data_IF_024928770809
#
_entry.id   IF_024928770809
#
_cell.length_a   1.000
_cell.length_b   1.000
_cell.length_c   1.000
_cell.angle_alpha   90.00
_cell.angle_beta   90.00
_cell.angle_gamma   90.00
#
_symmetry.space_group_name_H-M   'P 1'
#
loop_
_entity.id
_entity.type
_entity.pdbx_description
1 polymer ?
#
# COMPACT_ATOMS: atom_id res chain seq x y z
N UNK A 1 -26.61 9.66 0.95
CA UNK A 1 -25.76 8.73 0.42
C UNK A 1 -26.45 8.27 -0.65
N UNK A 2 -26.80 8.33 -1.57
CA UNK A 2 -27.30 7.73 -2.73
C UNK A 2 -27.11 5.65 -2.55
N UNK A 3 -27.94 5.45 -2.89
CA UNK A 3 -27.64 4.13 -3.51
C UNK A 3 -26.59 3.56 -4.45
N UNK A 4 -26.17 4.59 -5.17
CA UNK A 4 -25.06 4.24 -5.93
C UNK A 4 -23.66 4.48 -5.19
N UNK A 5 -23.57 5.71 -4.35
CA UNK A 5 -22.73 6.20 -3.36
C UNK A 5 -22.37 4.75 -2.77
N UNK A 6 -23.22 3.90 -1.93
CA UNK A 6 -23.36 2.74 -1.37
C UNK A 6 -22.65 1.40 -1.68
N UNK A 7 -22.96 1.57 -3.04
CA UNK A 7 -22.45 0.29 -3.54
C UNK A 7 -21.12 0.80 -3.80
N UNK A 8 -20.29 1.73 -4.70
CA UNK A 8 -19.84 2.08 -5.02
C UNK A 8 -18.31 1.81 -3.33
N UNK A 9 -18.58 2.27 -2.69
CA UNK A 9 -17.66 2.39 -1.05
C UNK A 9 -17.97 0.55 -0.92
N UNK A 10 -18.87 -0.07 -0.89
CA UNK A 10 -18.68 -1.24 -0.35
C UNK A 10 -17.92 -1.85 -1.85
N UNK A 11 -18.01 -1.79 -2.61
CA UNK A 11 -17.31 -2.84 -3.99
C UNK A 11 -15.64 -2.11 -3.55
N UNK A 12 -15.62 -0.53 -3.76
CA UNK A 12 -14.05 -0.11 -2.88
C UNK A 12 -13.40 -0.70 -1.59
N UNK A 13 -14.35 -1.08 -0.95
CA UNK A 13 -13.47 -1.85 0.58
C UNK A 13 -13.55 -3.08 0.00
N UNK A 14 -14.33 -4.27 -0.90
CA UNK A 14 -14.22 -5.04 -0.95
C UNK A 14 -12.79 -5.68 -2.01
N UNK A 15 -12.84 -4.92 -2.80
CA UNK A 15 -11.29 -5.09 -3.54
C UNK A 15 -10.22 -4.19 -3.02
N UNK A 16 -10.29 -3.41 -2.20
CA UNK A 16 -9.13 -2.88 -1.34
C UNK A 16 -8.54 -4.14 -0.25
N UNK A 17 -9.37 -4.47 0.03
CA UNK A 17 -9.10 -6.15 0.94
C UNK A 17 -8.41 -6.99 0.33
N UNK A 18 -9.13 -7.59 -1.23
CA UNK A 18 -8.76 -8.37 -2.15
C UNK A 18 -6.60 -7.94 -2.50
N UNK A 19 -6.75 -6.38 -3.13
CA UNK A 19 -5.33 -5.93 -2.76
C UNK A 19 -4.57 -6.16 -1.73
N UNK A 20 -4.76 -5.68 -0.80
CA UNK A 20 -3.99 -6.26 0.37
C UNK A 20 -3.69 -7.70 0.58
N UNK A 21 -4.60 -8.34 0.36
CA UNK A 21 -4.13 -9.98 0.56
C UNK A 21 -3.86 -10.36 -0.91
N UNK A 22 -3.61 -9.37 -1.42
CA UNK A 22 -2.25 -9.95 -3.01
C UNK A 22 -1.17 -10.77 -2.48
N UNK A 23 -0.42 -10.18 -1.39
CA UNK A 23 1.08 -11.16 -1.40
C UNK A 23 0.61 -12.84 -0.72
N UNK A 24 -0.49 -12.73 -0.31
CA UNK A 24 -1.16 -14.17 0.94
C UNK A 24 -0.37 -15.18 0.19
N UNK A 25 -0.63 -15.55 -1.27
CA UNK A 25 -0.02 -16.67 -1.55
C UNK A 25 1.16 -17.02 -1.58
N UNK A 26 1.91 -15.77 -1.38
CA UNK A 26 3.64 -15.84 -1.56
C UNK A 26 4.11 -15.96 -0.73
N UNK A 27 3.46 -15.58 0.31
CA UNK A 27 3.98 -15.53 1.77
C UNK A 27 3.36 -16.91 2.50
N UNK A 28 2.42 -17.68 2.21
CA UNK A 28 2.04 -18.74 2.48
C UNK A 28 3.05 -19.79 2.16
N UNK A 29 3.16 -19.77 0.89
CA UNK A 29 4.54 -20.91 0.01
C UNK A 29 5.77 -20.52 1.35
N UNK A 30 6.12 -19.17 1.74
CA UNK A 30 7.17 -18.74 2.45
C UNK A 30 6.88 -19.73 3.82
N UNK A 31 5.68 -19.55 4.53
CA UNK A 31 5.77 -20.05 5.40
C UNK A 31 5.45 -21.41 5.59
N UNK A 32 5.18 -22.57 4.54
CA UNK A 32 5.39 -23.26 4.25
C UNK A 32 7.00 -24.03 4.06
N UNK A 33 7.76 -23.50 3.10
CA UNK A 33 9.37 -23.88 2.78
C UNK A 33 10.00 -23.15 3.74
N UNK A 34 9.58 -22.64 4.73
CA UNK A 34 10.25 -22.34 6.03
C UNK A 34 11.64 -20.88 5.71
N UNK A 35 11.43 -20.46 4.21
CA UNK A 35 12.46 -19.72 3.69
C UNK A 35 11.98 -18.69 2.47
N UNK A 36 12.22 -17.94 2.69
CA UNK A 36 12.07 -16.48 1.79
C UNK A 36 12.05 -16.65 0.10
N UNK A 37 12.79 -17.95 -0.32
CA UNK A 37 13.03 -17.89 -1.80
C UNK A 37 13.15 -16.63 -2.63
N UNK A 38 12.38 -16.80 -3.52
CA UNK A 38 12.70 -15.51 -4.58
C UNK A 38 11.44 -14.12 -3.90
N UNK A 39 10.54 -14.46 -3.12
CA UNK A 39 10.36 -13.58 -2.34
C UNK A 39 10.57 -12.22 -2.34
N UNK A 40 10.46 -10.87 -2.22
CA UNK A 40 10.76 -9.95 -2.06
C UNK A 40 10.04 -9.13 -0.92
N UNK A 41 10.99 -8.24 -0.05
CA UNK A 41 9.78 -8.08 1.17
C UNK A 41 9.83 -6.50 0.83
N UNK A 42 10.56 -5.62 -0.38
CA UNK A 42 10.21 -4.39 -0.53
C UNK A 42 8.76 -3.88 -1.19
N UNK A 43 7.72 -4.67 -1.92
CA UNK A 43 6.81 -4.49 -2.27
C UNK A 43 5.92 -4.39 -0.74
N UNK A 44 6.15 -5.23 0.03
CA UNK A 44 5.26 -4.86 1.37
C UNK A 44 5.22 -4.63 2.38
N UNK A 45 6.52 -3.59 2.60
CA UNK A 45 6.86 -2.69 3.34
C UNK A 45 6.82 -0.83 2.68
N UNK A 46 6.63 -1.09 1.18
CA UNK A 46 6.22 0.10 0.41
C UNK A 46 4.74 0.58 0.51
N UNK A 47 3.99 -0.84 0.62
CA UNK A 47 2.59 -0.61 0.88
C UNK A 47 2.21 -0.30 2.15
N UNK A 48 2.85 -0.78 2.84
CA UNK A 48 2.95 -0.45 4.61
C UNK A 48 2.92 0.74 4.81
N UNK A 49 4.63 1.31 4.39
CA UNK A 49 4.37 3.13 3.90
C UNK A 49 3.24 3.71 3.69
N UNK A 50 2.62 3.63 2.32
CA UNK A 50 1.33 4.19 1.31
C UNK A 50 0.41 4.20 2.45
N UNK A 51 -0.01 2.84 3.27
CA UNK A 51 -1.29 2.61 4.04
C UNK A 51 -0.75 3.82 5.38
N UNK A 52 0.45 4.13 6.09
CA UNK A 52 0.55 5.67 7.05
C UNK A 52 0.08 6.87 6.42
N UNK A 53 0.31 7.03 5.40
CA UNK A 53 0.25 8.24 4.25
C UNK A 53 -1.12 8.38 3.87
N UNK A 54 -1.78 7.24 3.66
CA UNK A 54 -3.28 7.38 3.98
C UNK A 54 -4.29 7.32 5.02
N UNK A 55 -4.01 6.48 5.79
CA UNK A 55 -4.50 7.22 7.26
C UNK A 55 -4.33 8.31 7.68
N UNK A 56 -2.97 9.44 7.58
CA UNK A 56 -3.44 10.67 7.37
C UNK A 56 -4.23 11.42 6.28
N UNK A 57 -4.26 10.72 5.27
CA UNK A 57 -5.14 11.80 4.12
C UNK A 57 -6.34 11.45 5.00
N UNK A 58 -7.08 9.77 5.12
CA UNK A 58 -8.43 9.51 5.37
C UNK A 58 -8.94 11.14 6.85
N UNK A 59 -7.69 11.13 7.76
CA UNK A 59 -7.96 11.45 8.64
C UNK A 59 -8.07 12.68 8.20
N UNK A 60 -7.41 13.28 7.79
CA UNK A 60 -7.76 15.01 7.12
C UNK A 60 -8.62 15.34 5.95
N UNK A 61 -9.10 14.39 5.30
CA UNK A 61 -10.22 14.96 4.75
C UNK A 61 -11.15 14.41 5.05
N UNK A 62 -11.58 13.65 6.03
CA UNK A 62 -12.52 13.34 7.00
C UNK A 62 -13.47 12.36 6.30
N UNK A 63 -12.50 11.37 5.56
CA UNK A 63 -12.86 10.33 4.91
C UNK A 63 -12.83 8.93 5.51
N UNK A 64 -13.54 8.78 6.81
CA UNK A 64 -13.57 7.58 7.89
C UNK A 64 -13.28 6.17 6.66
N UNK A 65 -14.69 6.13 6.20
CA UNK A 65 -15.24 5.42 5.43
C UNK A 65 -15.42 5.42 3.88
N UNK A 66 -15.02 5.05 3.15
CA UNK A 66 -13.77 3.74 3.04
C UNK A 66 -12.27 3.74 3.70
N UNK A 67 -11.88 5.04 3.17
CA UNK A 67 -10.37 5.04 3.09
C UNK A 67 -9.01 5.10 4.86
N UNK A 68 -10.11 5.18 5.43
CA UNK A 68 -9.41 4.84 6.49
C UNK A 68 -9.48 4.29 7.13
N UNK A 69 -10.49 2.76 7.56
CA UNK A 69 -10.71 2.03 8.06
C UNK A 69 -9.98 0.69 6.94
N UNK A 70 -10.06 1.04 5.47
CA UNK A 70 -9.29 0.65 4.51
C UNK A 70 -7.89 0.55 4.88
N UNK A 71 -7.24 1.52 5.09
CA UNK A 71 -5.74 1.70 5.27
C UNK A 71 -5.28 1.31 6.60
N UNK A 72 -5.67 1.49 7.75
CA UNK A 72 -5.44 0.51 9.49
C UNK A 72 -5.88 -1.10 8.64
N UNK A 73 -6.57 -1.55 8.15
CA UNK A 73 -6.32 -2.83 8.12
C UNK A 73 -5.49 -3.13 6.85
N UNK A 74 -4.83 -2.56 5.77
CA UNK A 74 -3.48 -2.53 5.31
C UNK A 74 -2.76 -2.77 6.21
N UNK A 75 -2.53 -1.75 6.85
CA UNK A 75 -1.26 -1.48 8.08
C UNK A 75 -1.31 -2.97 9.34
N UNK A 76 -2.52 -3.66 9.09
CA UNK A 76 -1.95 -4.94 10.02
C UNK A 76 -1.86 -6.00 9.25
N UNK A 77 -2.06 -6.07 8.10
CA UNK A 77 -1.99 -7.28 7.22
C UNK A 77 -0.54 -7.32 6.92
N UNK A 78 -0.17 -6.25 6.47
CA UNK A 78 1.01 -5.61 5.69
C UNK A 78 2.16 -6.29 6.72
N UNK A 79 1.70 -5.26 7.78
CA UNK A 79 2.80 -5.65 9.43
C UNK A 79 2.97 -7.21 9.35
N UNK A 80 1.75 -8.40 9.49
CA UNK A 80 1.34 -9.51 9.49
C UNK A 80 2.44 -10.25 8.30
N UNK A 81 2.75 -9.77 7.38
CA UNK A 81 3.28 -10.46 6.36
C UNK A 81 4.88 -10.05 6.90
N UNK A 82 5.18 -8.57 6.97
CA UNK A 82 6.52 -8.26 7.28
C UNK A 82 6.81 -9.27 8.43
N UNK A 83 6.14 -9.72 9.32
CA UNK A 83 6.63 -10.51 10.78
C UNK A 83 7.11 -11.54 9.97
N UNK A 84 6.32 -12.23 9.22
CA UNK A 84 6.10 -13.46 8.74
C UNK A 84 7.88 -13.51 7.73
N UNK A 85 7.85 -12.91 6.98
CA UNK A 85 8.93 -12.94 6.09
C UNK A 85 10.51 -12.39 7.07
N UNK A 86 10.73 -11.66 8.12
CA UNK A 86 11.38 -11.37 8.78
C UNK A 86 11.67 -12.75 10.19
N UNK A 87 10.88 -13.45 10.15
CA UNK A 87 10.82 -14.94 10.91
C UNK A 87 11.82 -16.14 10.09
N UNK A 88 11.81 -16.36 8.78
CA UNK A 88 11.94 -16.97 7.63
C UNK A 88 13.30 -16.70 6.87
N UNK A 89 13.43 -15.38 6.45
CA UNK A 89 14.68 -14.70 6.04
C UNK A 89 15.93 -15.23 6.88
N UNK A 90 16.94 -15.52 5.56
CA UNK A 90 18.74 -15.86 6.02
C UNK A 90 19.08 -14.11 6.21
N UNK A 91 18.98 -13.50 5.35
CA UNK A 91 19.22 -12.11 4.92
C UNK A 91 18.53 -11.00 5.62
N UNK A 92 18.64 -10.82 6.84
CA UNK A 92 18.01 -9.58 8.17
C UNK A 92 18.26 -8.67 8.11
N UNK A 93 19.80 -8.22 7.32
CA UNK A 93 20.09 -6.87 7.10
C UNK A 93 19.71 -6.22 6.16
N UNK A 94 19.74 -6.98 5.43
CA UNK A 94 18.77 -6.76 3.95
C UNK A 94 17.40 -5.87 4.17
N UNK A 95 16.19 -6.89 5.17
CA UNK A 95 15.44 -6.50 5.38
C UNK A 95 15.97 -5.33 6.27
N UNK A 96 16.42 -5.08 7.43
CA UNK A 96 16.17 -4.03 8.59
C UNK A 96 16.73 -2.87 7.41
N UNK A 97 17.91 -2.77 6.69
CA UNK A 97 18.14 -1.73 5.62
C UNK A 97 16.58 -1.27 5.24
N UNK A 98 15.79 -2.20 4.48
CA UNK A 98 14.18 -1.60 3.62
C UNK A 98 13.61 -1.04 4.94
N UNK A 99 13.18 -1.43 5.81
CA UNK A 99 12.45 -1.06 7.05
C UNK A 99 13.05 0.51 7.98
N UNK A 100 14.52 0.10 7.67
CA UNK A 100 15.12 1.57 8.31
C UNK A 100 14.56 2.90 7.43
N UNK A 101 14.73 2.41 6.23
CA UNK A 101 14.38 3.44 5.32
C UNK A 101 13.06 3.62 4.90
N UNK A 102 12.39 3.01 5.30
CA UNK A 102 11.06 3.13 5.19
C UNK A 102 10.27 4.23 6.67
N UNK A 103 10.72 3.33 7.86
CA UNK A 103 11.14 3.98 9.20
C UNK A 103 11.27 5.50 9.22
N UNK A 104 12.39 5.86 8.73
CA UNK A 104 12.60 7.07 8.32
C UNK A 104 11.74 8.08 7.19
N UNK A 105 11.24 7.49 6.68
CA UNK A 105 10.20 8.38 5.42
C UNK A 105 8.95 8.11 6.26
N UNK A 106 8.25 6.94 7.17
CA UNK A 106 7.12 7.12 7.94
C UNK A 106 7.33 8.18 9.05
N UNK A 107 8.36 8.36 10.16
CA UNK A 107 8.80 9.28 10.91
C UNK A 107 8.65 11.19 10.35
N UNK A 108 9.31 11.04 8.95
CA UNK A 108 8.91 12.25 8.45
C UNK A 108 7.76 12.87 8.20
N UNK A 109 6.90 11.86 7.35
CA UNK A 109 5.68 12.07 7.33
C UNK A 109 4.73 12.67 8.11
N UNK A 110 5.15 11.49 9.51
CA UNK A 110 4.19 11.95 10.74
C UNK A 110 5.02 13.19 11.50
N UNK A 111 5.79 13.34 11.39
CA UNK A 111 6.14 14.77 11.89
C UNK A 111 5.65 15.81 10.86
N UNK A 112 5.44 15.83 10.30
CA UNK A 112 5.02 16.68 9.05
C UNK A 112 3.71 17.29 9.45
N UNK A 113 2.74 15.38 9.64
CA UNK A 113 1.73 15.83 9.81
C UNK A 113 1.00 16.35 11.07
N UNK A 114 1.30 16.00 11.97
CA UNK A 114 1.81 16.51 13.74
C UNK A 114 2.16 17.99 13.52
N UNK A 115 2.84 18.26 12.91
CA UNK A 115 2.97 20.02 12.93
C UNK A 115 2.09 20.54 12.15
N UNK A 116 1.83 20.09 11.30
CA UNK A 116 0.10 20.58 10.59
C UNK A 116 -0.61 20.71 11.25
N UNK A 117 -0.98 19.39 12.22
CA UNK A 117 -2.45 19.73 12.63
C UNK A 117 -2.26 20.53 14.03
N UNK A 118 -0.65 20.97 14.54
CA UNK A 118 -1.08 21.33 15.39
C UNK A 118 -0.21 23.32 15.37
N UNK A 119 -0.86 23.26 14.15
CA UNK A 119 -0.84 24.65 13.65
C UNK A 119 0.70 25.51 13.24
N UNK A 120 1.80 24.61 13.38
CA UNK A 120 3.03 24.71 13.50
C UNK A 120 3.34 25.98 12.30
N UNK A 121 2.97 25.12 11.28
CA UNK A 121 2.89 25.11 9.34
C UNK A 121 2.34 25.69 8.89
N UNK A 122 1.60 26.85 9.36
CA UNK A 122 0.64 27.71 9.16
C UNK A 122 -0.84 27.51 7.64
N UNK A 123 -0.87 25.98 7.97
CA UNK A 123 -1.55 25.30 6.56
C UNK A 123 -2.87 25.20 7.57
N UNK A 124 -3.49 25.32 6.30
CA UNK A 124 -5.19 24.99 6.26
C UNK A 124 -5.27 23.47 6.11
N UNK A 125 -6.19 22.83 7.37
CA UNK A 125 -6.64 21.59 7.23
C UNK A 125 -6.63 20.90 5.59
N UNK A 126 -7.41 22.14 5.00
CA UNK A 126 -7.09 20.88 3.51
C UNK A 126 -6.40 21.36 2.80
N UNK A 127 -5.15 22.27 2.56
CA UNK A 127 -3.87 22.31 2.11
C UNK A 127 -3.07 21.26 2.79
N UNK A 128 -3.13 20.61 4.19
CA UNK A 128 -2.38 19.41 4.80
C UNK A 128 -3.40 18.64 3.87
N UNK A 129 -4.42 18.24 3.97
CA UNK A 129 -4.77 17.11 2.89
C UNK A 129 -4.15 16.93 1.71
N UNK A 130 -4.61 18.08 0.99
CA UNK A 130 -3.70 18.21 0.10
C UNK A 130 -2.26 17.57 0.01
N UNK A 131 -1.39 18.39 0.47
CA UNK A 131 -0.17 17.70 0.55
C UNK A 131 -0.15 15.86 0.73
N UNK A 132 -0.88 15.71 1.71
CA UNK A 132 -0.40 14.00 2.17
C UNK A 132 -1.54 13.48 1.50
N UNK A 133 -2.22 14.08 0.48
CA UNK A 133 -2.73 13.46 -0.36
C UNK A 133 -1.78 12.88 -1.80
N UNK A 134 -1.36 14.16 -2.01
CA UNK A 134 0.21 14.26 -3.12
C UNK A 134 1.30 13.26 -2.95
N UNK A 135 1.26 12.77 -1.84
CA UNK A 135 3.24 12.37 -0.61
C UNK A 135 1.97 10.69 -1.39
N UNK A 136 0.91 10.60 -1.03
CA UNK A 136 0.14 9.18 -1.29
C UNK A 136 0.42 8.63 -2.59
N UNK A 137 -0.14 9.97 -3.54
CA UNK A 137 0.22 9.20 -4.76
C UNK A 137 2.01 9.14 -5.36
N UNK A 138 2.83 9.70 -5.03
CA UNK A 138 4.18 9.74 -4.65
C UNK A 138 4.50 8.14 -4.54
N UNK A 139 3.67 8.01 -3.50
CA UNK A 139 4.17 6.19 -2.70
C UNK A 139 3.74 5.19 -3.21
N UNK A 140 2.30 6.23 -4.13
CA UNK A 140 2.04 4.64 -5.29
C UNK A 140 2.58 4.38 -6.23
N UNK A 141 2.98 5.71 -6.67
CA UNK A 141 3.91 5.46 -7.97
C UNK A 141 5.12 4.56 -7.82
N UNK A 142 5.51 4.76 -6.53
CA UNK A 142 6.61 3.95 -5.91
C UNK A 142 6.63 2.35 -5.96
N UNK A 143 5.62 1.99 -5.55
CA UNK A 143 5.02 0.86 -5.37
C UNK A 143 4.87 0.00 -6.74
N UNK A 144 4.64 1.14 -7.57
CA UNK A 144 3.95 0.16 -8.63
C UNK A 144 5.56 0.07 -9.91
N UNK A 145 6.81 0.81 -8.89
CA UNK A 145 8.08 0.39 -10.02
C UNK A 145 8.40 -1.22 -10.09
N UNK A 146 7.85 -2.02 -9.27
CA UNK A 146 8.04 -3.12 -9.22
C UNK A 146 7.52 -3.61 -10.57
N UNK A 147 6.10 -3.61 -10.37
CA UNK A 147 5.04 -3.51 -11.54
C UNK A 147 5.55 -3.87 -13.07
N UNK A 148 6.19 -1.90 -12.85
CA UNK A 148 6.75 -1.86 -14.44
C UNK A 148 7.68 -2.48 -14.63
N UNK A 149 8.60 -2.77 -14.47
CA UNK A 149 9.56 -3.86 -14.18
C UNK A 149 9.30 -4.63 -15.25
N UNK A 150 8.31 -5.60 -14.20
CA UNK A 150 7.83 -6.56 -14.87
C UNK A 150 6.98 -6.32 -16.32
N UNK A 151 6.50 -5.83 -16.09
CA UNK A 151 6.11 -5.41 -17.91
C UNK A 151 7.48 -5.33 -18.65
N UNK A 152 8.12 -4.27 -18.70
CA UNK A 152 9.41 -4.61 -19.26
C UNK A 152 9.96 -5.95 -19.45
N UNK A 153 9.75 -6.65 -18.75
CA UNK A 153 10.16 -7.90 -18.71
C UNK A 153 9.40 -8.68 -19.68
N UNK A 154 8.27 -8.67 -19.36
CA UNK A 154 6.94 -9.65 -20.61
C UNK A 154 7.12 -9.16 -21.79
N UNK A 155 7.52 -7.78 -22.31
CA UNK A 155 7.77 -7.82 -23.47
C UNK A 155 9.09 -7.76 -24.19
N UNK A 156 9.89 -8.15 -23.37
CA UNK A 156 11.49 -8.38 -23.96
C UNK A 156 11.34 -9.71 -24.22
N UNK A 157 10.67 -10.61 -23.12
CA UNK A 157 10.72 -12.28 -23.11
C UNK A 157 9.42 -12.79 -23.90
N UNK A 158 8.57 -12.34 -24.50
CA UNK A 158 7.58 -12.51 -25.14
C UNK A 158 6.08 -13.28 -24.33
N UNK A 159 6.65 -13.38 -22.55
CA UNK A 159 5.66 -14.04 -22.37
C UNK A 159 5.18 -13.99 -20.71
N UNK A 160 3.92 -13.88 -20.73
CA UNK A 160 3.11 -13.49 -19.45
C UNK A 160 3.43 -14.43 -18.22
N UNK A 161 4.20 -15.40 -18.32
CA UNK A 161 4.21 -16.44 -16.93
C UNK A 161 4.49 -15.67 -15.84
N UNK A 162 5.39 -14.25 -15.84
CA UNK A 162 5.78 -13.59 -14.80
C UNK A 162 4.28 -12.31 -14.27
N UNK A 163 3.34 -12.31 -14.89
CA UNK A 163 2.35 -11.74 -14.49
C UNK A 163 0.69 -12.28 -14.16
N UNK A 164 0.38 -12.61 -13.30
CA UNK A 164 -1.09 -13.35 -12.92
C UNK A 164 -1.92 -12.62 -12.95
N UNK A 165 -2.51 -13.11 -14.52
CA UNK A 165 -3.91 -12.26 -15.17
C UNK A 165 -5.01 -11.41 -13.87
N UNK A 166 -5.47 -12.57 -13.00
CA UNK A 166 -6.40 -12.59 -12.05
C UNK A 166 -6.04 -11.09 -11.02
N UNK A 167 -4.68 -11.30 -10.56
CA UNK A 167 -4.10 -9.93 -9.81
C UNK A 167 -3.86 -8.57 -10.61
N UNK A 168 -3.68 -8.64 -11.59
CA UNK A 168 -3.74 -7.54 -12.89
C UNK A 168 -5.20 -7.14 -12.83
N UNK A 169 -6.35 -7.80 -13.06
CA UNK A 169 -7.54 -7.84 -13.31
C UNK A 169 -7.93 -6.95 -11.57
N UNK A 170 -7.79 -7.36 -10.45
CA UNK A 170 -8.16 -7.45 -9.57
C UNK A 170 -7.98 -5.78 -9.48
N UNK A 171 -6.25 -5.44 -9.79
CA UNK A 171 -5.70 -3.86 -9.35
C UNK A 171 -6.47 -3.20 -10.35
N UNK A 172 -6.57 -3.38 -11.57
CA UNK A 172 -7.76 -2.70 -12.14
C UNK A 172 -8.69 -2.42 -12.02
N UNK A 173 -9.55 -3.16 -11.25
CA UNK A 173 -10.94 -3.04 -11.03
C UNK A 173 -10.83 -2.19 -9.40
N UNK A 174 -9.90 -2.46 -9.14
CA UNK A 174 -9.83 -1.84 -7.88
C UNK A 174 -9.84 -0.51 -7.53
N UNK A 175 -8.70 0.36 -8.80
CA UNK A 175 -8.60 1.41 -9.60
C UNK A 175 -9.44 2.16 -9.88
N UNK A 176 -10.15 1.34 -11.19
CA UNK A 176 -11.59 1.74 -11.18
C UNK A 176 -12.75 2.60 -9.80
N UNK A 177 -12.68 1.60 -9.09
CA UNK A 177 -13.68 1.88 -7.89
C UNK A 177 -13.13 2.81 -7.18
N UNK A 178 -11.87 3.47 -6.95
CA UNK A 178 -11.33 4.40 -6.51
C UNK A 178 -11.61 5.68 -7.36
N UNK A 179 -11.08 5.40 -8.32
CA UNK A 179 -11.53 6.47 -9.37
C UNK A 179 -12.89 7.26 -9.29
N UNK A 180 -14.08 6.13 -9.49
CA UNK A 180 -15.38 6.30 -9.36
C UNK A 180 -15.76 6.73 -7.96
N UNK A 181 -14.96 6.44 -6.94
CA UNK A 181 -15.67 7.30 -5.84
C UNK A 181 -14.81 8.71 -5.19
N UNK A 182 -14.10 9.01 -6.26
CA UNK A 182 -13.19 10.09 -5.76
C UNK A 182 -13.75 11.72 -6.76
#
# INVERSE_FOLDING_TARGET
>A
MSALEATFQVLTVISSIFVRFAPWPDFQRVYRAKSTGEVQILPVVMLFTNCVVLVWYGYLSEDIFPLFVTAIMGLVICAGFIAVFYRYTDDKRSVHRICAAALAVIVIVCIYGTLGVAGVTDQSKSSLATAMGAISIATSIGLYGSPLATIRRVIRSKSTASMPFTLCLANFSNSVCWVVYA
#
